data_IF_698108441590
#
_entry.id   IF_698108441590
#
_cell.length_a   1.000
_cell.length_b   1.000
_cell.length_c   1.000
_cell.angle_alpha   90.00
_cell.angle_beta   90.00
_cell.angle_gamma   90.00
#
_symmetry.space_group_name_H-M   'P 1'
#
loop_
_entity.id
_entity.type
_entity.pdbx_description
1 polymer ?
#
# COMPACT_ATOMS: atom_id res chain seq x y z
N UNK A 1 -13.94 -36.26 26.94
CA UNK A 1 -13.59 -35.98 27.85
C UNK A 1 -14.08 -33.99 27.54
N UNK A 2 -14.71 -33.71 28.04
CA UNK A 2 -15.48 -32.55 27.83
C UNK A 2 -14.25 -31.48 28.53
N UNK A 3 -14.09 -30.11 27.76
CA UNK A 3 -12.87 -29.35 28.15
C UNK A 3 -13.24 -28.42 29.74
N UNK A 4 -13.04 -29.07 30.51
CA UNK A 4 -13.20 -28.56 32.01
C UNK A 4 -13.26 -27.14 32.14
N UNK A 5 -13.11 -26.36 31.45
CA UNK A 5 -13.33 -24.78 31.35
C UNK A 5 -14.23 -24.24 30.42
N UNK A 6 -14.50 -24.92 29.44
CA UNK A 6 -15.52 -24.77 28.24
C UNK A 6 -14.98 -23.56 27.60
N UNK A 7 -13.69 -23.44 27.39
CA UNK A 7 -12.76 -22.45 26.50
C UNK A 7 -12.47 -23.23 25.24
N UNK A 8 -12.81 -23.07 24.39
CA UNK A 8 -13.11 -23.15 22.91
C UNK A 8 -11.79 -22.79 22.73
N UNK A 9 -10.62 -23.99 22.29
CA UNK A 9 -9.24 -23.75 22.20
C UNK A 9 -8.96 -22.17 20.93
N UNK A 10 -8.66 -21.24 21.30
CA UNK A 10 -8.60 -19.76 20.98
C UNK A 10 -7.11 -19.71 20.72
N UNK A 11 -6.71 -19.50 19.81
CA UNK A 11 -4.91 -18.79 19.66
C UNK A 11 -4.85 -17.23 20.72
N UNK A 12 -5.95 -16.39 21.07
CA UNK A 12 -5.60 -15.78 22.12
C UNK A 12 -5.58 -16.26 23.54
N UNK A 13 -4.47 -16.40 24.18
CA UNK A 13 -4.48 -16.91 25.48
C UNK A 13 -4.81 -15.87 26.60
N UNK A 14 -4.79 -14.48 25.83
CA UNK A 14 -5.00 -13.26 27.16
C UNK A 14 -6.61 -12.91 26.88
N UNK A 15 -7.42 -13.64 26.30
CA UNK A 15 -8.69 -12.86 25.67
C UNK A 15 -9.32 -12.58 26.79
N UNK A 16 -9.54 -13.23 28.14
CA UNK A 16 -9.50 -12.61 29.74
C UNK A 16 -8.74 -11.66 30.17
N UNK A 17 -7.82 -11.09 29.83
CA UNK A 17 -6.74 -9.70 30.57
C UNK A 17 -6.97 -8.91 29.97
N UNK A 18 -7.86 -7.93 30.99
CA UNK A 18 -8.38 -6.72 30.31
C UNK A 18 -7.42 -5.80 29.96
N UNK A 19 -5.92 -6.21 29.59
CA UNK A 19 -4.76 -5.65 29.45
C UNK A 19 -4.19 -6.49 27.73
N UNK A 20 -5.26 -7.14 27.33
CA UNK A 20 -4.92 -8.12 26.00
C UNK A 20 -4.06 -7.36 25.29
N UNK A 21 -3.17 -7.68 24.62
CA UNK A 21 -2.21 -6.80 23.89
C UNK A 21 -2.90 -7.51 22.11
N UNK A 22 -2.93 -8.70 22.19
CA UNK A 22 -3.56 -9.57 20.92
C UNK A 22 -4.72 -9.13 20.44
N UNK A 23 -5.95 -8.64 21.62
CA UNK A 23 -7.31 -7.77 21.02
C UNK A 23 -7.44 -7.23 19.52
N UNK A 24 -6.26 -6.58 19.35
CA UNK A 24 -6.25 -5.36 18.63
C UNK A 24 -4.96 -5.73 17.38
N UNK A 25 -4.36 -6.81 17.33
CA UNK A 25 -3.72 -7.42 16.22
C UNK A 25 -4.76 -8.28 15.42
N UNK A 26 -4.50 -8.59 14.28
CA UNK A 26 -5.15 -9.50 13.32
C UNK A 26 -3.99 -10.33 12.46
N UNK A 27 -3.43 -11.12 13.74
CA UNK A 27 -2.19 -11.94 13.15
C UNK A 27 -2.49 -12.76 12.07
N UNK A 28 -3.61 -13.06 11.64
CA UNK A 28 -4.27 -13.61 10.09
C UNK A 28 -4.07 -12.99 9.21
N UNK A 29 -4.65 -11.73 9.03
CA UNK A 29 -4.59 -10.75 7.85
C UNK A 29 -5.77 -10.99 7.82
N UNK A 30 -7.15 -11.64 8.18
CA UNK A 30 -8.36 -12.04 8.23
C UNK A 30 -8.92 -10.53 8.33
N UNK A 31 -8.87 -9.25 8.58
CA UNK A 31 -9.45 -7.93 8.13
C UNK A 31 -8.77 -7.77 7.15
N UNK A 32 -10.13 -7.88 6.30
CA UNK A 32 -9.90 -7.14 4.53
C UNK A 32 -10.17 -6.14 4.32
N UNK A 33 -9.66 -5.32 3.77
CA UNK A 33 -10.58 -3.88 3.20
C UNK A 33 -10.53 -3.99 1.89
N UNK A 34 -11.42 -3.69 0.73
CA UNK A 34 -12.07 -3.50 -0.25
C UNK A 34 -11.49 -2.26 -0.64
N UNK A 35 -10.51 -1.96 -1.82
CA UNK A 35 -9.46 -1.23 -2.45
C UNK A 35 -9.90 -0.51 -3.71
N UNK A 36 -9.61 0.71 -4.04
CA UNK A 36 -10.16 1.04 -5.65
C UNK A 36 -9.15 2.08 -5.97
N UNK A 37 -8.67 1.73 -7.41
CA UNK A 37 -7.53 2.50 -8.23
C UNK A 37 -7.89 2.99 -9.23
N UNK A 38 -8.66 4.45 -9.62
CA UNK A 38 -9.11 4.51 -11.16
C UNK A 38 -7.56 4.88 -11.44
N UNK A 39 -7.29 4.39 -12.43
CA UNK A 39 -6.54 4.93 -13.41
C UNK A 39 -6.33 5.17 -15.12
N UNK A 40 -6.01 5.73 -16.09
CA UNK A 40 -6.32 6.48 -17.15
C UNK A 40 -4.69 6.39 -17.75
N UNK A 41 -3.56 5.61 -17.04
CA UNK A 41 -2.74 5.76 -17.40
C UNK A 41 -1.85 4.59 -18.08
N UNK A 42 -2.06 4.39 -19.39
CA UNK A 42 -1.62 2.96 -20.22
C UNK A 42 -0.54 2.10 -19.49
N UNK A 43 0.50 2.78 -19.00
CA UNK A 43 2.10 2.36 -18.37
C UNK A 43 1.20 1.80 -17.20
N UNK A 44 0.75 2.20 -16.64
CA UNK A 44 0.02 1.27 -15.21
C UNK A 44 -0.59 0.14 -15.14
N UNK A 45 -1.41 -0.25 -16.60
CA UNK A 45 -2.48 -0.83 -16.94
C UNK A 45 -1.44 -1.86 -17.95
N UNK A 46 -0.47 -1.69 -18.55
CA UNK A 46 0.66 -2.54 -19.12
C UNK A 46 1.12 -3.25 -18.12
N UNK A 47 2.02 -2.65 -16.81
CA UNK A 47 2.73 -2.91 -15.59
C UNK A 47 1.81 -4.05 -15.14
N UNK A 48 0.36 -3.91 -15.03
CA UNK A 48 -0.19 -4.76 -14.13
C UNK A 48 -0.64 -6.20 -14.72
N UNK A 49 -0.77 -5.83 -16.42
CA UNK A 49 -0.79 -6.62 -17.24
C UNK A 49 0.00 -7.89 -17.09
N UNK A 50 1.36 -7.34 -17.60
CA UNK A 50 2.92 -8.19 -17.67
C UNK A 50 3.33 -8.70 -16.43
N UNK A 51 2.84 -8.06 -14.85
CA UNK A 51 3.21 -8.60 -13.73
C UNK A 51 2.46 -8.74 -12.67
N UNK A 52 1.36 -8.80 -12.91
CA UNK A 52 -0.02 -8.68 -11.92
C UNK A 52 0.16 -7.21 -10.90
N UNK A 53 1.28 -6.88 -11.02
CA UNK A 53 1.58 -5.78 -9.55
C UNK A 53 1.03 -4.25 -10.12
N UNK A 54 0.33 -3.42 -9.14
CA UNK A 54 0.44 -2.48 -9.13
C UNK A 54 1.41 -1.75 -8.35
N UNK A 55 2.42 -0.88 -9.05
CA UNK A 55 3.77 -0.10 -8.35
C UNK A 55 3.26 0.99 -8.10
N UNK A 56 4.33 1.66 -6.75
CA UNK A 56 4.21 2.97 -6.87
C UNK A 56 5.18 3.85 -7.96
N UNK A 57 4.99 5.36 -7.76
CA UNK A 57 5.38 5.27 -9.13
C UNK A 57 7.41 5.65 -8.95
N UNK A 58 7.72 5.51 -8.01
CA UNK A 58 8.92 5.07 -7.95
C UNK A 58 9.28 3.84 -8.52
N UNK A 59 8.74 2.77 -8.06
CA UNK A 59 8.45 0.90 -8.81
C UNK A 59 8.43 1.16 -10.34
N UNK A 60 7.18 1.57 -10.66
CA UNK A 60 6.60 1.93 -11.86
C UNK A 60 7.58 2.48 -12.92
N UNK A 61 8.14 3.86 -12.52
CA UNK A 61 9.56 4.43 -13.28
C UNK A 61 11.09 3.13 -13.55
N UNK A 62 11.29 2.80 -12.51
CA UNK A 62 12.34 1.94 -12.07
C UNK A 62 12.01 0.27 -12.88
N UNK A 63 10.55 0.07 -13.02
CA UNK A 63 10.57 -1.18 -14.15
C UNK A 63 10.65 -0.46 -15.31
N UNK A 64 10.07 0.42 -15.82
CA UNK A 64 10.37 0.92 -17.18
C UNK A 64 12.04 1.16 -17.69
N UNK A 65 12.08 1.81 -17.10
CA UNK A 65 13.57 1.73 -17.36
C UNK A 65 14.97 1.06 -17.23
N UNK A 66 14.26 -0.18 -16.57
CA UNK A 66 15.26 -1.96 -16.04
C UNK A 66 14.64 -2.41 -17.75
N UNK A 67 13.14 -2.14 -18.49
CA UNK A 67 12.77 -2.84 -19.36
C UNK A 67 13.17 -2.25 -20.86
N UNK A 68 13.29 -0.80 -21.15
CA UNK A 68 14.13 -0.51 -21.97
C UNK A 68 16.04 -0.59 -22.08
N UNK A 69 16.16 -1.18 -20.78
CA UNK A 69 17.65 -1.77 -20.51
C UNK A 69 17.58 -3.26 -21.33
N UNK A 70 16.59 -3.86 -21.67
CA UNK A 70 16.57 -4.92 -22.02
C UNK A 70 16.32 -5.64 -21.00
N UNK A 71 15.89 -5.33 -19.43
CA UNK A 71 16.02 -6.52 -18.19
C UNK A 71 14.85 -7.38 -18.95
N UNK A 72 14.86 -8.94 -18.43
CA UNK A 72 13.62 -10.02 -18.22
C UNK A 72 12.65 -9.23 -16.86
N UNK A 73 11.63 -9.61 -17.47
CA UNK A 73 10.79 -8.99 -16.87
C UNK A 73 10.72 -9.27 -15.12
N UNK A 74 10.81 -10.31 -14.51
CA UNK A 74 11.53 -10.37 -13.33
C UNK A 74 12.27 -9.98 -12.73
N UNK A 75 13.53 -9.50 -13.31
CA UNK A 75 14.41 -9.08 -12.74
C UNK A 75 14.46 -7.52 -12.69
N UNK A 76 13.70 -7.14 -13.57
CA UNK A 76 12.82 -5.71 -13.58
C UNK A 76 11.88 -5.07 -12.83
N UNK A 77 11.41 -6.17 -12.10
CA UNK A 77 9.83 -5.88 -10.89
C UNK A 77 11.20 -6.21 -9.92
N UNK A 78 11.82 -7.48 -9.70
CA UNK A 78 12.75 -7.04 -8.57
C UNK A 78 13.49 -6.00 -8.29
N UNK A 79 13.55 -5.42 -9.20
CA UNK A 79 14.88 -3.84 -9.33
C UNK A 79 14.31 -2.92 -9.07
N UNK A 80 12.99 -2.94 -9.34
CA UNK A 80 11.66 -1.89 -8.89
C UNK A 80 11.32 -1.97 -7.55
N UNK A 81 10.93 -3.18 -7.03
CA UNK A 81 10.80 -3.71 -5.31
C UNK A 81 12.03 -3.24 -4.44
N UNK A 82 13.09 -3.19 -5.04
CA UNK A 82 14.09 -2.91 -4.49
C UNK A 82 14.53 -1.67 -4.16
N UNK A 83 14.21 -0.95 -5.20
CA UNK A 83 14.38 0.32 -5.56
C UNK A 83 13.24 1.41 -4.52
N UNK A 84 12.27 0.98 -4.82
CA UNK A 84 11.06 1.85 -3.99
C UNK A 84 10.80 1.43 -2.32
N UNK A 85 11.38 0.49 -2.31
CA UNK A 85 11.94 0.04 -0.51
C UNK A 85 13.20 1.37 -0.72
N UNK A 86 14.08 0.96 -0.78
CA UNK A 86 15.66 1.92 -0.53
C UNK A 86 14.89 3.72 -0.92
N UNK A 87 13.71 4.21 -1.49
CA UNK A 87 13.47 5.23 -1.47
C UNK A 87 12.85 5.52 -0.59
N UNK A 88 11.42 4.57 0.18
CA UNK A 88 10.62 4.50 1.01
C UNK A 88 11.32 4.80 2.53
N UNK A 89 12.57 4.45 2.71
CA UNK A 89 13.33 4.07 3.51
C UNK A 89 14.27 5.61 3.82
N UNK A 90 14.31 6.05 2.88
CA UNK A 90 14.67 7.49 2.55
C UNK A 90 13.89 8.27 3.20
N UNK A 91 12.73 7.98 2.12
CA UNK A 91 11.58 9.11 2.84
C UNK A 91 11.35 9.49 4.25
N UNK A 92 11.05 8.22 4.54
CA UNK A 92 11.19 8.06 6.26
C UNK A 92 11.88 9.15 7.13
N UNK A 93 13.21 8.56 6.74
CA UNK A 93 14.29 9.53 7.22
C UNK A 93 14.65 11.18 6.52
N UNK A 94 14.26 11.36 5.95
CA UNK A 94 13.84 12.93 5.30
C UNK A 94 12.60 13.45 6.08
N UNK A 95 11.59 13.13 5.94
CA UNK A 95 10.40 12.98 6.66
C UNK A 95 9.97 13.09 8.23
N UNK A 96 11.06 12.40 8.77
CA UNK A 96 11.31 12.19 10.46
C UNK A 96 10.15 11.14 10.62
N UNK A 97 9.04 10.54 9.61
CA UNK A 97 8.43 9.49 10.32
C UNK A 97 7.49 9.19 8.93
N UNK A 98 7.00 8.32 9.27
CA UNK A 98 5.33 7.49 8.08
C UNK A 98 4.40 8.63 8.02
N UNK A 99 4.32 9.05 9.26
CA UNK A 99 3.06 10.00 9.22
C UNK A 99 3.30 11.10 8.79
N UNK A 100 4.31 11.63 8.80
CA UNK A 100 4.83 12.83 7.93
C UNK A 100 5.08 12.99 6.54
N UNK A 101 5.34 11.68 6.61
CA UNK A 101 5.51 11.36 4.99
C UNK A 101 4.30 10.85 4.19
N UNK A 102 2.82 10.67 5.05
CA UNK A 102 2.03 10.63 4.90
C UNK A 102 1.22 11.66 4.43
N UNK A 103 1.24 12.70 5.16
CA UNK A 103 1.36 13.80 5.12
C UNK A 103 1.40 14.64 4.19
N UNK A 104 2.70 14.35 3.93
CA UNK A 104 3.41 14.81 2.66
C UNK A 104 3.09 14.54 1.18
N UNK A 105 2.74 13.44 1.42
CA UNK A 105 2.22 12.60 0.25
C UNK A 105 1.36 13.11 -0.41
N UNK A 106 0.17 13.53 0.43
CA UNK A 106 -0.92 14.15 0.39
C UNK A 106 -1.54 15.46 -0.03
N UNK A 107 -0.22 16.47 0.63
CA UNK A 107 -0.02 17.72 1.06
C UNK A 107 0.61 18.32 -0.90
N UNK A 108 2.09 17.61 -0.90
CA UNK A 108 2.79 17.92 -1.73
C UNK A 108 2.40 17.08 -3.17
N UNK A 109 2.62 17.50 -4.41
CA UNK A 109 2.59 17.33 -5.39
C UNK A 109 4.18 16.90 -6.02
N UNK A 110 4.41 17.76 -6.73
CA UNK A 110 5.82 17.47 -7.61
C UNK A 110 7.14 17.80 -6.20
N UNK A 111 6.62 18.58 -5.78
CA UNK A 111 8.13 19.08 -4.10
C UNK A 111 7.96 17.82 -3.52
N UNK A 112 7.15 17.13 -3.73
CA UNK A 112 7.98 15.77 -2.79
C UNK A 112 9.35 15.26 -3.24
N UNK A 113 9.53 15.36 -4.41
CA UNK A 113 10.37 14.84 -5.13
C UNK A 113 11.93 15.48 -4.79
N UNK A 114 11.93 16.76 -4.37
CA UNK A 114 13.19 17.68 -4.01
C UNK A 114 13.76 17.20 -2.72
N UNK A 115 12.78 16.65 -1.55
CA UNK A 115 12.87 16.20 -0.37
C UNK A 115 13.34 14.80 -0.49
N UNK A 116 12.18 13.84 -0.48
CA UNK A 116 12.76 12.33 -0.87
C UNK A 116 12.86 11.83 -1.86
N UNK A 117 12.90 12.57 -2.80
CA UNK A 117 12.72 11.63 -3.86
C UNK A 117 11.56 11.47 -4.76
N UNK A 118 11.42 10.25 -5.07
CA UNK A 118 10.34 9.77 -6.03
C UNK A 118 9.14 9.22 -5.39
N UNK A 119 7.72 9.21 -5.50
CA UNK A 119 7.10 9.00 -4.40
C UNK A 119 7.03 6.74 -4.34
N UNK A 120 7.13 6.58 -2.85
CA UNK A 120 6.90 4.70 -2.37
C UNK A 120 6.14 4.73 -2.50
N UNK A 121 4.62 5.62 -2.09
CA UNK A 121 3.22 5.44 -1.77
C UNK A 121 2.50 5.36 -2.56
N UNK A 122 1.63 4.75 -2.96
CA UNK A 122 0.87 4.60 -3.78
C UNK A 122 -0.93 4.36 -3.40
N UNK A 123 -1.77 5.19 -3.86
CA UNK A 123 -3.24 6.01 -3.50
C UNK A 123 -3.69 4.66 -3.93
N UNK A 124 -4.78 4.48 -3.14
CA UNK A 124 -6.20 3.61 -3.25
C UNK A 124 -7.24 4.18 -2.63
N UNK A 125 -8.61 4.20 -3.29
CA UNK A 125 -10.22 4.97 -2.54
C UNK A 125 -10.98 3.57 -2.02
N UNK A 126 -11.17 3.64 -0.52
CA UNK A 126 -12.47 2.76 -0.50
C UNK A 126 -13.52 2.61 -1.18
N UNK A 127 -13.88 4.48 -1.93
CA UNK A 127 -15.06 4.21 -2.64
C UNK A 127 -14.57 4.21 -3.83
N UNK A 128 -15.49 3.40 -4.82
CA UNK A 128 -15.58 3.57 -6.11
C UNK A 128 -15.89 4.56 -6.90
N UNK A 129 -16.88 5.50 -6.62
CA UNK A 129 -16.80 6.13 -7.39
C UNK A 129 -16.23 7.86 -7.12
N UNK A 130 -15.33 7.55 -6.16
CA UNK A 130 -14.22 8.38 -5.85
C UNK A 130 -12.92 8.42 -6.70
N UNK A 131 -12.78 6.55 -6.76
CA UNK A 131 -11.87 6.42 -7.52
C UNK A 131 -11.54 6.50 -9.06
N UNK A 132 -13.19 6.51 -9.59
CA UNK A 132 -13.32 6.24 -11.27
C UNK A 132 -13.11 7.86 -11.19
N UNK A 133 -12.85 8.66 -10.63
CA UNK A 133 -12.93 10.26 -10.83
C UNK A 133 -11.36 10.64 -11.32
N UNK A 134 -10.32 9.60 -11.35
CA UNK A 134 -9.30 9.31 -11.21
C UNK A 134 -8.56 8.28 -12.93
N UNK A 135 -9.97 7.91 -13.50
CA UNK A 135 -9.60 7.19 -14.08
C UNK A 135 -11.12 6.18 -14.58
N UNK A 136 -10.72 6.13 -16.16
CA UNK A 136 -12.11 5.52 -16.81
C UNK A 136 -11.92 3.36 -16.48
N UNK A 137 -10.33 2.78 -16.54
CA UNK A 137 -10.40 1.88 -15.73
C UNK A 137 -10.01 1.49 -14.37
N UNK A 138 -10.34 0.52 -13.66
CA UNK A 138 -10.51 0.78 -12.23
C UNK A 138 -9.94 -0.74 -12.06
N UNK A 139 -8.94 -0.67 -11.46
CA UNK A 139 -8.14 -1.67 -10.11
C UNK A 139 -8.73 -1.94 -9.07
N UNK A 140 -9.10 -3.09 -8.37
CA UNK A 140 -9.91 -3.58 -7.24
C UNK A 140 -8.95 -4.50 -7.04
N UNK A 141 -9.09 -4.48 -5.46
CA UNK A 141 -7.88 -5.31 -4.62
C UNK A 141 -8.98 -5.61 -3.20
N UNK A 142 -8.38 -6.84 -2.78
CA UNK A 142 -8.81 -6.62 -1.17
C UNK A 142 -7.38 -6.78 -0.67
N UNK A 143 -7.19 -6.37 0.84
CA UNK A 143 -6.05 -6.83 0.76
C UNK A 143 -6.21 -6.56 2.73
N UNK A 144 -5.10 -7.13 3.33
CA UNK A 144 -5.56 -7.28 4.95
C UNK A 144 -5.20 -5.63 5.44
N UNK A 145 -5.91 -4.87 6.15
CA UNK A 145 -5.89 -3.37 6.75
C UNK A 145 -4.81 -3.75 7.47
N UNK A 146 -4.34 -4.10 8.25
CA UNK A 146 -2.78 -4.12 8.43
C UNK A 146 -1.35 -3.71 7.55
N UNK A 147 -1.70 -3.47 6.51
CA UNK A 147 -0.57 -3.37 5.42
C UNK A 147 -1.13 -2.04 4.15
N UNK A 148 -2.13 -1.22 5.04
CA UNK A 148 -2.67 0.24 4.13
C UNK A 148 -2.45 0.96 5.70
N UNK A 149 -1.95 2.01 4.80
CA UNK A 149 -2.29 3.28 6.17
C UNK A 149 -3.51 4.51 5.52
N UNK A 150 -4.15 4.83 6.42
CA UNK A 150 -5.31 5.93 5.64
C UNK A 150 -4.63 7.21 6.24
N UNK A 151 -5.30 7.81 4.77
CA UNK A 151 -4.33 9.00 4.94
C UNK A 151 -5.25 10.03 6.17
N UNK A 152 -4.16 11.05 6.80
CA UNK A 152 -4.42 11.47 8.01
C UNK A 152 -5.13 12.90 7.89
N UNK A 153 -4.63 13.62 6.52
CA UNK A 153 -5.42 14.94 6.72
C UNK A 153 -6.73 14.87 6.07
N UNK A 154 -6.71 15.89 7.66
CA UNK A 154 -8.06 16.05 7.94
C UNK A 154 -9.36 16.63 6.75
N UNK A 155 -8.67 17.66 5.60
CA UNK A 155 -9.10 17.69 3.91
C UNK A 155 -9.46 16.84 3.10
N UNK A 156 -8.65 15.36 3.02
CA UNK A 156 -8.93 14.39 2.52
C UNK A 156 -10.40 13.94 2.12
N UNK A 157 -11.07 14.70 1.42
CA UNK A 157 -12.52 13.64 0.92
C UNK A 157 -12.40 12.16 0.40
N UNK A 158 -11.51 11.97 -0.11
CA UNK A 158 -10.82 10.43 -1.23
C UNK A 158 -11.35 9.13 -0.43
N UNK A 159 -11.35 8.92 0.54
CA UNK A 159 -11.40 8.11 1.85
C UNK A 159 -9.64 7.28 1.24
N UNK A 160 -8.87 8.02 1.12
CA UNK A 160 -7.50 7.83 1.00
C UNK A 160 -6.74 6.58 1.58
N UNK A 161 -6.46 5.51 1.50
CA UNK A 161 -5.75 4.56 1.93
C UNK A 161 -4.33 4.33 0.73
N UNK A 162 -3.22 4.64 1.80
CA UNK A 162 -2.00 4.20 1.44
C UNK A 162 -1.08 3.23 0.82
N UNK A 163 -0.88 2.50 0.15
CA UNK A 163 0.09 1.39 0.00
C UNK A 163 1.80 1.26 0.20
N UNK A 164 2.63 0.94 0.45
CA UNK A 164 3.87 1.16 0.40
C UNK A 164 4.50 0.18 -0.45
N UNK A 165 5.41 1.09 -1.43
CA UNK A 165 5.86 0.39 -2.37
C UNK A 165 5.07 -0.17 -3.88
N UNK A 166 4.07 -0.56 -3.78
CA UNK A 166 2.76 -0.85 -4.34
C UNK A 166 2.51 -2.48 -3.58
N UNK A 167 1.86 -3.23 -4.72
CA UNK A 167 0.74 -4.33 -4.04
C UNK A 167 0.27 -5.39 -4.74
N UNK A 168 0.50 -6.78 -5.04
CA UNK A 168 -0.15 -7.67 -5.95
C UNK A 168 -1.24 -7.88 -5.48
N UNK A 169 -2.78 -7.75 -6.23
CA UNK A 169 -3.74 -8.03 -5.45
C UNK A 169 -3.91 -9.69 -5.40
#
# INVERSE_FOLDING_TARGET
TQDPIGILSDINLYRYVGNNPISGIDPLGLDLIELYRGTKFEAELLLYDETGWILSQTGANTYYAARFSNIPIRDALSKAIIETKYVHAKAIKEWGSIEQYVLAHGEFGQEIYSISGGRSLISFSTNKEIAQRFGSTILHIKIPRSKVIQQILETSTESEYLIINGVKP
#
